data_IF_454923156488
#
_entry.id   IF_454923156488
#
_cell.length_a   1.000
_cell.length_b   1.000
_cell.length_c   1.000
_cell.angle_alpha   90.00
_cell.angle_beta   90.00
_cell.angle_gamma   90.00
#
_symmetry.space_group_name_H-M   'P 1'
#
loop_
_entity.id
_entity.type
_entity.pdbx_description
1 polymer ?
#
# COMPACT_ATOMS: atom_id res chain seq x y z
N UNK A 1 -11.45 0.30 15.74
CA UNK A 1 -11.79 0.85 14.15
C UNK A 1 -10.61 0.51 13.30
N UNK A 2 -11.05 -0.64 12.28
CA UNK A 2 -10.25 -0.12 11.14
C UNK A 2 -9.19 0.74 10.71
N UNK A 3 -8.01 0.91 10.17
CA UNK A 3 -7.80 2.07 9.18
C UNK A 3 -8.50 1.61 7.88
N UNK A 4 -8.26 2.96 6.78
CA UNK A 4 -9.53 2.63 5.92
C UNK A 4 -7.95 2.08 4.77
N UNK A 5 -8.44 1.60 4.06
CA UNK A 5 -7.68 1.07 2.76
C UNK A 5 -7.71 1.99 1.99
N UNK A 6 -5.87 1.98 1.46
CA UNK A 6 -5.59 2.51 0.75
C UNK A 6 -4.95 2.45 -0.55
N UNK A 7 -4.70 2.35 -2.01
CA UNK A 7 -4.07 1.67 -2.45
C UNK A 7 -3.06 3.19 -3.66
N UNK A 8 -1.81 3.18 -3.70
CA UNK A 8 -1.37 3.94 -4.60
C UNK A 8 -0.85 3.42 -5.77
N UNK A 9 -1.65 4.06 -6.80
CA UNK A 9 -1.21 3.81 -8.72
C UNK A 9 -0.31 4.28 -8.99
N UNK A 10 0.18 3.77 -9.82
CA UNK A 10 1.41 4.49 -10.24
C UNK A 10 1.08 4.92 -11.59
N UNK A 11 0.30 4.35 -12.32
CA UNK A 11 -0.64 4.94 -13.56
C UNK A 11 -1.40 5.90 -13.21
N UNK A 12 -0.97 7.06 -14.20
CA UNK A 12 -1.71 8.40 -14.37
C UNK A 12 -2.62 8.78 -15.74
N UNK A 13 -4.32 8.10 -15.17
CA UNK A 13 -4.86 8.27 -16.78
C UNK A 13 -5.09 9.87 -16.66
N UNK A 14 -5.23 10.05 -18.05
CA UNK A 14 -6.05 11.36 -18.38
C UNK A 14 -7.11 11.68 -17.55
N UNK A 15 -8.53 10.76 -16.96
CA UNK A 15 -9.21 10.89 -15.91
C UNK A 15 -8.60 11.17 -14.74
N UNK A 16 -7.61 10.87 -14.15
CA UNK A 16 -6.94 11.03 -13.55
C UNK A 16 -6.69 12.72 -13.33
N UNK A 17 -6.15 13.28 -14.20
CA UNK A 17 -5.57 14.44 -14.44
C UNK A 17 -6.85 15.27 -15.02
N UNK A 18 -8.02 15.23 -14.83
CA UNK A 18 -9.31 16.22 -14.24
C UNK A 18 -9.40 16.01 -12.84
N UNK A 19 -9.46 14.90 -12.20
CA UNK A 19 -9.02 15.61 -10.78
C UNK A 19 -8.25 16.06 -9.92
N UNK A 20 -6.85 15.69 -10.42
CA UNK A 20 -5.97 16.72 -10.16
C UNK A 20 -6.67 17.78 -10.41
N UNK A 21 -6.74 18.63 -11.57
CA UNK A 21 -6.94 20.15 -11.89
C UNK A 21 -7.75 20.52 -10.63
N UNK A 22 -8.94 19.71 -10.79
CA UNK A 22 -10.29 19.96 -9.80
C UNK A 22 -9.85 20.06 -7.94
N UNK A 23 -8.50 19.26 -8.00
CA UNK A 23 -8.34 19.59 -6.30
C UNK A 23 -7.21 20.94 -6.50
N UNK A 24 -6.40 20.96 -7.29
CA UNK A 24 -5.47 22.26 -7.26
C UNK A 24 -5.88 23.28 -7.31
N UNK A 25 -7.14 23.52 -7.48
CA UNK A 25 -8.46 24.87 -7.86
C UNK A 25 -8.61 25.20 -6.60
N UNK A 26 -9.26 23.64 -5.78
CA UNK A 26 -9.99 24.21 -4.46
C UNK A 26 -8.78 24.87 -3.62
N UNK A 27 -9.14 25.72 -3.12
CA UNK A 27 -8.42 26.54 -2.43
C UNK A 27 -8.51 26.31 -0.84
N UNK A 28 -9.44 25.03 -0.29
CA UNK A 28 -9.27 24.71 0.71
C UNK A 28 -8.60 23.68 0.43
N UNK A 29 -7.83 22.72 -0.32
CA UNK A 29 -7.09 21.96 -0.44
C UNK A 29 -5.84 21.98 -0.57
N UNK A 30 -5.46 23.32 -1.42
CA UNK A 30 -4.38 23.98 -1.71
C UNK A 30 -3.17 25.15 -0.85
N UNK A 31 -4.16 24.75 0.32
CA UNK A 31 -3.90 26.28 1.05
C UNK A 31 -2.47 26.14 1.96
N UNK A 32 -1.82 25.11 2.03
CA UNK A 32 -0.82 24.56 2.46
C UNK A 32 0.21 24.14 0.94
N UNK A 33 -0.13 24.36 -0.14
CA UNK A 33 0.82 23.79 -1.15
C UNK A 33 1.32 25.15 -1.90
N UNK A 34 2.72 24.85 -2.27
CA UNK A 34 3.09 25.75 -3.17
C UNK A 34 2.82 26.02 -4.23
N UNK A 35 2.28 27.28 -5.49
CA UNK A 35 2.40 27.13 -7.04
C UNK A 35 1.35 25.97 -7.77
N UNK A 36 0.30 25.58 -6.65
CA UNK A 36 -0.58 24.89 -7.24
C UNK A 36 -1.74 25.91 -8.44
N UNK A 37 -1.86 26.57 -8.63
CA UNK A 37 -2.69 27.28 -9.50
C UNK A 37 -1.34 27.51 -10.74
N UNK A 38 -0.33 27.05 -10.92
CA UNK A 38 0.96 27.44 -11.63
C UNK A 38 0.60 25.92 -12.38
N UNK A 39 0.57 24.61 -11.55
CA UNK A 39 0.75 23.12 -11.90
C UNK A 39 -0.83 23.11 -12.20
N UNK A 40 -1.70 23.72 -11.74
CA UNK A 40 -3.15 23.18 -12.51
C UNK A 40 -3.30 23.61 -13.95
N UNK A 41 -2.92 24.82 -14.46
CA UNK A 41 -2.62 25.29 -15.81
C UNK A 41 -1.46 24.26 -16.61
N UNK A 42 -0.17 24.07 -16.01
CA UNK A 42 0.50 23.47 -16.75
C UNK A 42 0.35 21.66 -16.78
N UNK A 43 -1.03 21.11 -16.21
CA UNK A 43 -1.45 19.77 -16.28
C UNK A 43 -2.88 20.01 -17.81
N UNK A 44 -3.70 21.25 -17.47
CA UNK A 44 -4.43 21.61 -18.23
C UNK A 44 -3.88 21.56 -20.11
N UNK A 45 -2.88 22.84 -20.18
CA UNK A 45 -2.03 22.05 -21.07
C UNK A 45 -1.76 21.28 -21.58
N UNK A 46 -1.37 20.38 -20.67
CA UNK A 46 -0.42 19.00 -21.30
C UNK A 46 -1.76 18.52 -22.00
N UNK A 47 -2.88 18.35 -21.36
CA UNK A 47 -4.38 17.72 -21.47
C UNK A 47 -4.55 18.03 -23.07
N UNK A 48 -4.83 19.81 -22.60
CA UNK A 48 -4.83 19.92 -24.20
C UNK A 48 -3.91 19.35 -25.67
N UNK A 49 -2.88 19.47 -24.81
CA UNK A 49 -1.85 19.10 -26.14
C UNK A 49 -1.66 17.42 -26.33
N UNK A 50 -1.90 16.77 -25.74
CA UNK A 50 -1.01 15.60 -25.63
C UNK A 50 -2.65 14.41 -26.02
N UNK A 51 -2.89 13.25 -26.93
CA UNK A 51 -3.68 12.90 -26.74
C UNK A 51 -3.95 11.21 -26.69
N UNK A 52 -2.74 11.28 -25.46
CA UNK A 52 -2.13 9.42 -24.70
C UNK A 52 -3.67 9.42 -23.55
N UNK A 53 -3.88 8.00 -23.68
CA UNK A 53 -4.80 7.81 -22.62
C UNK A 53 -4.15 8.20 -21.45
N UNK A 54 -2.77 7.71 -20.96
CA UNK A 54 -1.60 6.95 -19.88
C UNK A 54 -0.61 8.08 -20.06
N UNK A 55 -0.74 9.58 -19.10
CA UNK A 55 0.06 10.16 -18.65
C UNK A 55 1.30 10.66 -17.93
N UNK A 56 1.71 9.22 -16.82
CA UNK A 56 2.71 8.45 -16.36
C UNK A 56 3.89 9.71 -16.46
N UNK A 57 4.33 9.13 -17.41
CA UNK A 57 5.76 9.89 -18.04
C UNK A 57 5.86 11.37 -17.70
N UNK A 58 4.68 12.69 -17.76
CA UNK A 58 4.67 13.61 -17.50
C UNK A 58 4.74 13.92 -16.71
N UNK A 59 3.73 13.17 -15.21
CA UNK A 59 3.53 13.28 -13.78
C UNK A 59 4.81 12.91 -13.54
N UNK A 60 5.90 12.19 -13.41
CA UNK A 60 7.00 11.77 -13.16
C UNK A 60 8.38 12.16 -13.20
N UNK A 61 8.10 13.43 -14.04
CA UNK A 61 9.25 14.62 -14.36
C UNK A 61 10.18 15.20 -12.78
N UNK A 62 11.22 14.95 -12.49
CA UNK A 62 11.58 15.14 -10.95
C UNK A 62 10.84 14.32 -9.80
N UNK A 63 10.49 13.53 -9.97
CA UNK A 63 10.10 12.61 -8.70
C UNK A 63 8.72 11.41 -9.01
N UNK A 64 8.43 10.70 -8.57
CA UNK A 64 7.55 9.38 -8.71
C UNK A 64 5.74 10.20 -8.25
N UNK A 65 4.85 10.09 -8.87
CA UNK A 65 3.78 10.50 -8.42
C UNK A 65 3.01 9.02 -8.66
N UNK A 66 2.24 9.09 -7.68
CA UNK A 66 0.97 7.92 -7.07
C UNK A 66 -0.41 8.81 -7.42
N UNK A 67 -1.43 8.42 -7.59
CA UNK A 67 -2.82 8.60 -7.31
C UNK A 67 -3.28 7.64 -6.11
N UNK A 68 -3.72 7.82 -5.54
CA UNK A 68 -4.60 7.31 -4.04
C UNK A 68 -5.80 7.05 -4.62
N UNK A 69 -5.97 5.66 -4.09
CA UNK A 69 -7.51 4.86 -4.06
C UNK A 69 -7.88 4.16 -2.94
N UNK A 70 -9.36 4.72 -2.53
CA UNK A 70 -9.92 4.03 -1.99
C UNK A 70 -10.30 2.67 -1.83
N UNK A 71 -11.01 2.08 -0.84
CA UNK A 71 -11.58 0.91 -1.21
C UNK A 71 -13.02 0.61 -2.43
N UNK A 72 -13.23 1.73 -2.64
CA UNK A 72 -14.06 1.67 -3.50
C UNK A 72 -13.24 2.01 -5.18
N UNK A 73 -12.22 2.17 -5.36
CA UNK A 73 -11.29 2.39 -6.68
C UNK A 73 -11.99 3.95 -6.92
N UNK A 74 -12.32 4.83 -6.38
CA UNK A 74 -12.74 5.87 -5.80
C UNK A 74 -10.89 6.59 -5.65
N UNK A 75 -10.72 7.70 -6.71
CA UNK A 75 -9.68 8.49 -6.30
C UNK A 75 -9.81 9.76 -5.42
N UNK A 76 -9.44 9.33 -4.72
CA UNK A 76 -9.09 10.03 -2.97
C UNK A 76 -7.77 11.39 -2.94
N UNK A 77 -6.89 11.44 -3.49
CA UNK A 77 -5.59 12.45 -3.26
C UNK A 77 -4.59 11.55 -4.06
N UNK A 78 -3.31 11.77 -4.05
CA UNK A 78 -2.44 11.78 -4.38
C UNK A 78 -0.88 11.60 -3.73
N UNK A 79 0.31 10.80 -3.81
CA UNK A 79 1.26 10.98 -3.02
C UNK A 79 2.44 10.96 -4.32
N UNK A 80 3.34 12.21 -3.86
CA UNK A 80 4.65 12.53 -4.67
C UNK A 80 5.67 12.30 -3.83
N UNK A 81 6.71 11.47 -4.70
CA UNK A 81 7.90 10.85 -3.89
C UNK A 81 9.26 11.75 -4.88
N UNK A 82 10.11 12.75 -4.23
CA UNK A 82 11.00 13.11 -5.02
C UNK A 82 12.70 12.82 -4.30
N UNK A 83 13.33 11.68 -4.97
CA UNK A 83 14.23 12.05 -4.70
C UNK A 83 15.45 12.79 -5.05
N UNK A 84 16.48 13.02 -3.49
CA UNK A 84 17.23 13.74 -3.76
C UNK A 84 18.50 12.93 -3.07
N UNK A 85 19.43 12.88 -3.93
CA UNK A 85 20.80 11.69 -3.13
C UNK A 85 19.82 10.75 -2.70
N UNK A 86 19.93 10.36 -1.26
CA UNK A 86 19.99 8.92 -0.49
C UNK A 86 18.17 9.89 0.35
N UNK A 87 18.19 10.51 0.23
CA UNK A 87 16.92 11.06 0.53
C UNK A 87 16.12 11.09 -0.19
N UNK A 88 14.83 11.02 0.14
CA UNK A 88 13.47 10.87 -0.05
C UNK A 88 12.71 12.58 0.57
N UNK A 89 11.65 13.31 -0.61
CA UNK A 89 10.63 14.16 0.42
C UNK A 89 9.48 13.28 -0.13
N UNK A 90 8.60 13.69 0.46
CA UNK A 90 6.94 13.19 0.57
C UNK A 90 5.95 13.95 0.23
N UNK A 91 5.29 14.51 -0.45
CA UNK A 91 4.04 15.39 -0.80
C UNK A 91 2.95 14.52 -1.04
N UNK A 92 2.14 14.79 -0.04
CA UNK A 92 0.81 14.31 0.22
C UNK A 92 -0.82 15.03 0.34
N UNK A 93 -1.43 15.01 -0.64
CA UNK A 93 -2.31 15.35 -0.31
C UNK A 93 -3.98 14.48 -0.25
N UNK A 94 -4.54 14.92 -0.24
CA UNK A 94 -6.28 14.21 0.21
C UNK A 94 -7.17 15.47 -0.63
N UNK A 95 -7.55 14.95 -1.81
CA UNK A 95 -8.02 16.09 -2.62
C UNK A 95 -9.65 16.64 -2.20
N UNK A 96 -10.53 15.85 -1.59
CA UNK A 96 -11.78 16.20 -1.44
C UNK A 96 -12.26 16.42 -0.02
N UNK A 97 -12.91 17.54 0.43
CA UNK A 97 -13.22 18.08 1.95
C UNK A 97 -13.91 16.38 2.50
N UNK A 98 -14.98 16.13 1.83
CA UNK A 98 -15.66 15.21 2.61
C UNK A 98 -14.46 13.70 2.65
N UNK A 99 -13.38 13.58 2.56
CA UNK A 99 -12.15 12.56 2.36
C UNK A 99 -11.90 12.89 3.67
N UNK A 100 -11.85 14.00 4.01
CA UNK A 100 -10.97 14.59 5.61
C UNK A 100 -11.21 14.10 7.07
N UNK A 101 -10.57 13.87 8.13
CA UNK A 101 -11.00 13.18 8.50
C UNK A 101 -11.49 11.98 9.18
N UNK A 102 -11.25 11.03 7.75
CA UNK A 102 -11.57 9.75 7.36
C UNK A 102 -10.21 8.66 8.15
N UNK A 103 -9.12 9.33 8.11
CA UNK A 103 -7.65 9.11 8.07
C UNK A 103 -7.01 8.11 6.84
N UNK A 104 -7.73 8.91 5.75
CA UNK A 104 -7.21 8.03 4.11
C UNK A 104 -5.73 8.68 3.92
N UNK A 105 -5.26 9.95 4.48
CA UNK A 105 -4.03 10.41 4.74
C UNK A 105 -2.76 9.75 5.09
N UNK A 106 -3.07 9.25 6.00
CA UNK A 106 -2.31 8.23 7.16
C UNK A 106 -2.21 7.04 6.64
N UNK A 107 -3.11 6.42 6.02
CA UNK A 107 -3.21 5.33 4.81
C UNK A 107 -2.22 5.90 3.35
N UNK A 108 -2.22 6.78 2.87
CA UNK A 108 -1.64 7.08 1.94
C UNK A 108 -0.77 7.17 1.99
N UNK A 109 -0.32 7.97 3.11
CA UNK A 109 1.15 8.44 4.32
C UNK A 109 1.64 6.53 4.41
N UNK A 110 0.99 5.74 4.79
CA UNK A 110 1.79 4.82 5.33
C UNK A 110 2.41 3.67 3.72
N UNK A 111 1.63 3.57 2.70
CA UNK A 111 1.24 3.24 1.31
C UNK A 111 3.27 4.07 0.66
N UNK A 112 3.18 5.50 0.87
CA UNK A 112 4.19 6.31 0.48
C UNK A 112 5.48 5.46 1.34
N UNK A 113 5.50 5.61 2.39
CA UNK A 113 7.00 5.22 2.91
C UNK A 113 7.26 3.92 2.29
N UNK A 114 6.33 2.90 2.43
CA UNK A 114 6.66 1.55 1.97
C UNK A 114 7.21 1.94 0.11
N UNK A 115 6.79 2.94 -0.51
CA UNK A 115 7.50 3.03 -1.75
C UNK A 115 8.91 3.71 -1.35
N UNK A 116 8.48 4.43 -0.47
CA UNK A 116 10.41 5.29 -0.56
C UNK A 116 11.45 4.60 0.29
N UNK A 117 10.81 3.85 1.45
CA UNK A 117 12.44 3.05 1.91
C UNK A 117 12.54 1.28 1.32
N UNK A 118 11.75 0.97 0.51
CA UNK A 118 11.50 -0.53 0.06
C UNK A 118 12.08 -0.34 -1.69
N UNK A 119 11.17 0.61 -2.00
CA UNK A 119 11.51 0.68 -3.87
C UNK A 119 12.20 1.73 -4.28
N UNK A 120 12.42 2.40 -3.28
CA UNK A 120 13.38 4.04 -3.64
C UNK A 120 14.75 3.63 -2.72
N UNK A 121 14.74 2.82 -2.03
CA UNK A 121 15.81 2.46 -1.01
C UNK A 121 16.28 4.28 -0.33
N UNK A 122 15.52 4.80 0.28
CA UNK A 122 15.42 6.17 0.74
C UNK A 122 16.21 5.61 1.95
N UNK A 123 17.81 6.39 2.58
CA UNK A 123 17.71 6.46 3.79
C UNK A 123 16.69 7.19 4.77
N UNK A 124 16.27 8.26 4.18
CA UNK A 124 15.39 9.03 4.95
C UNK A 124 14.07 9.42 4.12
N UNK A 125 13.01 9.79 4.68
CA UNK A 125 11.85 10.25 4.28
C UNK A 125 11.27 11.29 5.15
N UNK A 126 11.56 12.49 4.28
CA UNK A 126 10.97 14.07 4.80
C UNK A 126 10.11 14.72 4.59
N UNK A 127 9.64 15.10 5.39
CA UNK A 127 8.15 16.02 4.56
C UNK A 127 8.18 17.56 5.61
N UNK A 128 7.57 18.09 4.77
CA UNK A 128 7.87 19.78 5.07
C UNK A 128 6.34 19.91 5.08
N UNK A 129 5.91 20.85 6.40
CA UNK A 129 4.77 20.96 7.02
C UNK A 129 4.28 22.61 7.10
N UNK A 130 3.29 22.84 6.65
CA UNK A 130 3.46 24.40 7.08
C UNK A 130 2.34 24.38 8.60
N UNK A 131 3.28 25.26 9.57
CA UNK A 131 2.81 24.94 11.15
C UNK A 131 1.34 25.39 11.42
N UNK A 132 0.76 25.80 10.53
CA UNK A 132 -0.87 25.92 10.68
C UNK A 132 -1.90 24.60 10.21
N UNK A 133 -0.80 23.67 9.47
CA UNK A 133 -1.70 22.50 8.91
C UNK A 133 -1.69 21.21 9.96
N UNK A 134 -2.79 22.00 11.23
CA UNK A 134 -2.48 20.65 11.97
C UNK A 134 -2.67 19.12 11.84
N UNK A 135 -3.65 19.32 11.04
CA UNK A 135 -3.96 17.81 10.17
C UNK A 135 -3.00 16.78 9.79
N UNK A 136 -1.84 17.61 8.91
CA UNK A 136 -0.39 16.70 8.39
C UNK A 136 0.18 16.57 9.54
N UNK A 137 0.18 17.68 10.46
CA UNK A 137 1.11 17.43 11.56
C UNK A 137 0.58 16.20 12.48
N UNK A 138 -0.52 16.01 12.56
CA UNK A 138 -1.32 14.80 13.45
C UNK A 138 -0.64 13.43 12.98
N UNK A 139 -1.07 13.65 11.41
CA UNK A 139 -1.09 12.74 10.70
C UNK A 139 0.48 12.39 10.80
N UNK A 140 1.45 12.29 10.35
CA UNK A 140 2.87 12.40 10.59
C UNK A 140 3.40 12.11 11.29
N UNK A 141 3.15 13.35 12.92
CA UNK A 141 3.80 12.72 13.92
C UNK A 141 2.93 11.07 14.40
N UNK A 142 1.67 10.56 14.22
CA UNK A 142 1.44 9.21 14.24
C UNK A 142 1.64 8.94 13.48
N UNK A 143 2.12 8.91 12.45
CA UNK A 143 3.23 7.75 12.12
C UNK A 143 4.48 7.18 11.89
N UNK A 144 4.96 8.09 12.46
CA UNK A 144 6.37 8.20 13.86
C UNK A 144 7.42 8.94 13.25
N UNK A 145 7.04 9.97 12.34
CA UNK A 145 8.07 10.97 11.67
C UNK A 145 8.39 12.24 13.08
N UNK A 146 9.47 12.52 13.00
CA UNK A 146 9.99 13.45 14.01
C UNK A 146 10.53 14.65 13.28
N UNK A 147 10.34 15.55 14.22
CA UNK A 147 10.34 16.87 14.39
C UNK A 147 11.87 17.15 14.27
N UNK A 148 12.47 17.41 12.96
CA UNK A 148 14.30 17.60 12.55
C UNK A 148 14.47 19.66 12.89
N UNK A 149 13.42 20.33 12.01
CA UNK A 149 13.53 21.92 12.11
C UNK A 149 12.07 22.26 11.79
N UNK A 150 12.40 23.47 12.76
CA UNK A 150 11.12 24.35 12.57
C UNK A 150 11.75 25.79 12.31
N UNK A 151 10.52 26.23 11.38
CA UNK A 151 10.41 27.98 11.22
C UNK A 151 9.58 28.89 11.51
N UNK A 152 9.16 30.02 11.47
CA UNK A 152 8.08 30.52 11.24
C UNK A 152 7.03 29.86 10.43
N UNK A 153 7.36 29.65 9.64
CA UNK A 153 6.18 28.96 8.80
C UNK A 153 5.90 27.64 8.29
N UNK A 154 7.32 26.92 8.71
CA UNK A 154 7.18 25.37 7.90
C UNK A 154 8.14 24.70 9.18
N UNK A 155 7.49 23.05 9.59
CA UNK A 155 8.03 22.49 10.29
C UNK A 155 8.71 21.15 9.34
N UNK A 156 9.86 20.61 9.18
CA UNK A 156 10.16 19.78 8.48
C UNK A 156 10.32 18.32 9.67
N UNK A 157 9.41 17.23 9.14
CA UNK A 157 9.45 16.45 9.81
C UNK A 157 10.61 14.92 9.01
N UNK A 158 10.97 14.08 9.52
CA UNK A 158 11.80 12.90 9.00
C UNK A 158 11.44 11.43 9.46
N UNK A 159 11.38 11.02 9.07
CA UNK A 159 11.53 9.30 9.33
C UNK A 159 12.64 8.26 8.55
N UNK A 160 13.67 7.77 9.21
CA UNK A 160 14.76 7.19 8.94
C UNK A 160 14.47 5.93 8.64
N UNK A 161 15.35 5.71 7.82
CA UNK A 161 14.54 3.90 7.04
C UNK A 161 15.05 2.76 8.02
N UNK A 162 15.94 2.91 9.67
CA UNK A 162 16.10 2.25 10.40
C UNK A 162 15.19 2.26 11.25
N UNK A 163 14.55 3.73 11.67
CA UNK A 163 13.47 4.21 12.46
C UNK A 163 11.72 3.43 12.20
N UNK A 164 11.81 3.52 10.85
CA UNK A 164 10.88 2.49 10.22
C UNK A 164 10.73 1.24 10.14
N UNK A 165 11.68 0.13 10.13
CA UNK A 165 12.38 -0.63 10.53
C UNK A 165 11.84 -1.23 11.67
N UNK A 166 12.46 -0.66 12.81
CA UNK A 166 12.37 -1.01 14.25
C UNK A 166 10.74 -0.71 14.57
N UNK A 167 10.55 0.26 13.82
CA UNK A 167 8.38 0.32 14.12
C UNK A 167 8.16 -0.96 13.53
N UNK A 168 8.01 -1.38 12.60
CA UNK A 168 7.34 -2.39 11.91
C UNK A 168 7.67 -3.51 12.97
N UNK A 169 8.89 -3.60 13.40
CA UNK A 169 9.49 -5.05 14.37
C UNK A 169 8.70 -4.68 15.57
N UNK A 170 8.09 -3.50 15.97
CA UNK A 170 7.67 -2.93 17.32
C UNK A 170 6.12 -3.00 16.93
N UNK A 171 5.81 -2.51 15.93
CA UNK A 171 4.12 -2.30 15.56
C UNK A 171 3.53 -3.43 15.48
N UNK A 172 3.70 -3.99 16.83
CA UNK A 172 2.50 -4.97 17.35
C UNK A 172 1.43 -4.79 17.43
N UNK A 173 0.97 -3.44 17.16
CA UNK A 173 -0.39 -2.99 17.42
C UNK A 173 -0.88 -1.94 16.52
N UNK A 174 -1.56 -2.36 15.44
CA UNK A 174 -2.30 -1.70 14.79
C UNK A 174 -2.24 -1.90 13.44
N UNK A 175 -3.30 -3.08 12.94
CA UNK A 175 -3.37 -3.43 11.55
C UNK A 175 -2.72 -2.47 10.46
N UNK A 176 -1.62 -2.80 10.07
CA UNK A 176 -0.94 -2.79 8.64
C UNK A 176 -1.17 -4.08 8.05
N UNK A 177 -2.00 -3.75 6.80
CA UNK A 177 -1.64 -4.68 6.16
C UNK A 177 -0.22 -4.76 5.57
N UNK A 178 0.85 -5.07 5.74
CA UNK A 178 2.03 -5.60 5.37
C UNK A 178 2.32 -7.10 5.77
N UNK A 179 2.06 -7.33 4.61
CA UNK A 179 2.31 -8.81 3.88
C UNK A 179 3.95 -9.51 3.81
N UNK A 180 4.01 -10.61 4.85
CA UNK A 180 5.35 -11.38 4.69
C UNK A 180 5.79 -12.32 3.76
N UNK A 181 6.53 -12.56 2.76
CA UNK A 181 6.79 -13.58 1.73
C UNK A 181 8.10 -14.11 1.93
N UNK A 182 8.18 -15.75 2.16
CA UNK A 182 9.38 -16.06 1.91
C UNK A 182 10.73 -15.98 0.63
N UNK A 183 11.68 -15.99 0.58
CA UNK A 183 12.46 -15.14 -0.60
C UNK A 183 12.14 -16.84 -1.56
N UNK A 184 11.67 -18.09 -1.22
CA UNK A 184 11.40 -18.76 -2.11
C UNK A 184 10.27 -19.18 -2.25
N UNK A 185 9.07 -18.76 -1.53
CA UNK A 185 7.84 -17.98 -1.89
C UNK A 185 8.01 -16.71 -3.07
N UNK A 186 8.22 -16.02 -2.93
CA UNK A 186 8.55 -14.87 -3.95
C UNK A 186 9.00 -15.29 -5.37
N UNK A 187 10.02 -16.29 -5.15
CA UNK A 187 10.67 -16.76 -6.15
C UNK A 187 9.55 -17.89 -7.31
N UNK A 188 8.89 -18.56 -6.49
CA UNK A 188 8.32 -19.61 -7.33
C UNK A 188 6.93 -18.69 -7.96
N UNK A 189 6.29 -17.56 -6.91
CA UNK A 189 5.14 -16.97 -7.03
C UNK A 189 5.11 -15.86 -8.64
N UNK A 190 6.83 -15.38 -8.29
CA UNK A 190 6.63 -14.32 -9.19
C UNK A 190 7.03 -15.27 -10.49
N UNK A 191 7.36 -16.70 -10.45
CA UNK A 191 7.14 -17.39 -12.43
C UNK A 191 6.19 -17.52 -12.59
N UNK A 192 5.04 -17.85 -11.37
CA UNK A 192 3.87 -18.16 -11.42
C UNK A 192 2.71 -16.92 -12.35
N UNK A 193 3.38 -15.90 -12.03
CA UNK A 193 2.77 -14.94 -12.30
C UNK A 193 3.10 -14.66 -13.98
N UNK A 194 4.14 -14.22 -13.93
CA UNK A 194 4.67 -14.38 -15.62
C UNK A 194 4.44 -15.50 -16.47
N UNK A 195 4.02 -16.83 -15.65
CA UNK A 195 3.44 -17.69 -16.80
C UNK A 195 1.67 -17.67 -17.47
N UNK A 196 0.95 -16.85 -16.00
CA UNK A 196 -0.37 -17.07 -16.50
C UNK A 196 -0.86 -15.61 -16.58
N UNK A 197 -1.06 -15.66 -17.62
CA UNK A 197 -2.33 -14.30 -18.11
C UNK A 197 -3.43 -14.52 -18.06
N UNK A 198 -4.10 -13.47 -16.72
CA UNK A 198 -5.02 -13.59 -16.66
C UNK A 198 -5.50 -12.48 -15.40
N UNK A 199 -6.68 -11.97 -15.24
CA UNK A 199 -7.45 -10.59 -13.86
C UNK A 199 -7.23 -11.46 -13.14
N UNK A 200 -7.19 -12.50 -12.43
CA UNK A 200 -6.90 -13.47 -11.36
C UNK A 200 -5.52 -12.83 -10.89
N UNK A 201 -4.53 -13.02 -11.98
CA UNK A 201 -2.86 -13.18 -11.44
C UNK A 201 -2.48 -11.18 -11.17
N UNK A 202 -3.47 -10.39 -11.16
CA UNK A 202 -2.83 -9.08 -11.48
C UNK A 202 -3.53 -9.05 -9.92
N UNK A 203 -3.75 -9.07 -8.77
CA UNK A 203 -4.23 -8.91 -7.49
C UNK A 203 -3.18 -9.47 -6.91
N UNK A 204 -2.45 -11.07 -7.16
CA UNK A 204 -1.26 -11.94 -6.88
C UNK A 204 -0.22 -10.97 -6.73
N UNK A 205 0.13 -10.59 -8.17
CA UNK A 205 1.47 -9.56 -8.54
C UNK A 205 1.49 -8.18 -7.88
N UNK A 206 0.45 -8.02 -7.60
CA UNK A 206 0.61 -6.86 -6.91
C UNK A 206 0.68 -6.84 -4.78
N UNK A 207 0.07 -7.92 -4.47
CA UNK A 207 0.42 -8.83 -3.01
C UNK A 207 2.18 -9.10 -3.21
N UNK A 208 2.80 -9.34 -3.87
CA UNK A 208 3.90 -9.83 -4.44
C UNK A 208 4.98 -8.90 -4.69
N UNK A 209 4.76 -7.75 -5.11
CA UNK A 209 5.25 -6.92 -5.37
C UNK A 209 5.20 -5.84 -3.55
N UNK A 210 4.38 -5.59 -3.29
CA UNK A 210 4.79 -4.83 -2.40
C UNK A 210 5.22 -5.83 -0.95
N UNK A 211 5.45 -7.09 -0.54
CA UNK A 211 5.30 -8.01 0.16
C UNK A 211 7.06 -7.60 0.86
N UNK A 212 6.86 -7.84 1.67
CA UNK A 212 8.14 -7.89 2.71
C UNK A 212 8.94 -9.13 2.97
N UNK A 213 10.15 -9.25 1.86
CA UNK A 213 10.52 -10.63 1.43
C UNK A 213 11.60 -11.25 2.73
N UNK A 214 11.26 -11.74 3.51
CA UNK A 214 11.64 -12.44 4.33
C UNK A 214 12.86 -14.25 4.33
N UNK A 215 14.27 -14.19 4.96
CA UNK A 215 14.47 -15.93 5.16
C UNK A 215 13.24 -16.55 5.43
N UNK A 216 13.33 -17.99 4.88
CA UNK A 216 12.08 -19.08 5.00
C UNK A 216 12.44 -19.30 6.61
N UNK A 217 13.44 -19.42 7.28
CA UNK A 217 14.31 -19.41 8.83
C UNK A 217 13.91 -18.70 9.51
N UNK A 218 13.19 -17.61 9.25
CA UNK A 218 13.12 -15.93 9.95
C UNK A 218 11.64 -15.99 9.84
N UNK A 219 10.92 -16.83 9.11
CA UNK A 219 9.39 -16.12 8.95
C UNK A 219 8.69 -16.49 10.87
N UNK A 220 7.65 -15.52 10.92
CA UNK A 220 6.99 -15.60 12.34
C UNK A 220 5.70 -17.21 11.91
N UNK A 221 6.06 -17.76 12.71
CA UNK A 221 4.78 -18.69 13.03
C UNK A 221 3.69 -18.43 13.08
N UNK A 222 2.89 -17.26 13.33
CA UNK A 222 1.56 -16.60 12.80
C UNK A 222 1.31 -16.34 11.19
N UNK A 223 2.33 -16.16 10.62
CA UNK A 223 2.22 -15.73 8.92
C UNK A 223 1.91 -17.10 8.47
N UNK A 224 0.94 -16.34 7.36
CA UNK A 224 0.72 -17.19 6.42
C UNK A 224 1.40 -17.57 5.08
N UNK A 225 2.04 -18.59 5.09
CA UNK A 225 3.06 -18.68 4.35
C UNK A 225 2.54 -19.87 2.95
N UNK A 226 3.11 -20.06 1.38
CA UNK A 226 2.85 -21.37 0.84
C UNK A 226 2.24 -22.44 1.67
N UNK A 227 1.27 -23.40 1.56
CA UNK A 227 1.24 -23.96 2.09
C UNK A 227 0.86 -24.36 3.36
N UNK A 228 0.53 -23.25 3.90
CA UNK A 228 0.06 -22.96 4.76
C UNK A 228 -1.51 -23.44 5.50
N UNK A 229 -1.72 -23.76 6.29
CA UNK A 229 -3.03 -24.15 7.08
C UNK A 229 -3.72 -23.28 8.03
N UNK A 230 -4.69 -22.40 7.95
CA UNK A 230 -5.35 -21.28 8.16
C UNK A 230 -6.84 -21.81 8.37
N UNK A 231 -7.43 -20.97 9.97
CA UNK A 231 -8.71 -21.08 10.33
C UNK A 231 -8.68 -19.01 9.94
N UNK A 232 -10.14 -19.10 9.22
CA UNK A 232 -10.33 -17.56 8.63
C UNK A 232 -11.91 -17.23 8.87
N UNK A 233 -12.43 -16.53 8.82
CA UNK A 233 -14.17 -15.83 9.09
C UNK A 233 -13.81 -15.31 8.13
N UNK A 234 -14.92 -15.32 7.04
CA UNK A 234 -15.09 -14.58 5.93
C UNK A 234 -16.46 -14.09 6.13
N UNK A 235 -16.45 -12.63 6.80
CA UNK A 235 -17.95 -12.08 7.06
C UNK A 235 -18.10 -12.76 8.36
N UNK A 236 -19.27 -13.64 8.43
CA UNK A 236 -19.46 -14.38 10.26
C UNK A 236 -19.72 -16.07 9.75
N UNK A 237 -18.97 -16.44 8.40
CA UNK A 237 -18.57 -17.67 8.33
C UNK A 237 -17.40 -18.32 8.49
N UNK A 238 -16.96 -19.23 9.11
CA UNK A 238 -16.08 -19.54 9.48
C UNK A 238 -15.85 -20.77 8.72
N UNK A 239 -14.35 -20.98 8.15
CA UNK A 239 -13.48 -21.75 7.54
C UNK A 239 -12.35 -22.12 7.78
N UNK A 240 -12.09 -23.49 7.65
CA UNK A 240 -10.68 -23.53 7.85
C UNK A 240 -9.73 -23.71 6.08
N UNK A 241 -8.53 -22.96 5.63
CA UNK A 241 -8.40 -23.96 4.27
C UNK A 241 -6.62 -23.89 4.10
N UNK A 242 -5.98 -24.87 3.37
CA UNK A 242 -5.05 -24.97 2.85
C UNK A 242 -5.02 -23.92 1.54
N UNK A 243 -3.48 -23.26 2.12
CA UNK A 243 -3.35 -22.05 0.49
C UNK A 243 -1.78 -23.24 -0.10
N UNK A 244 -2.81 -23.14 -1.63
CA UNK A 244 -1.85 -24.14 -2.30
C UNK A 244 -1.63 -23.38 -3.40
N UNK A 245 -0.28 -23.98 -4.18
CA UNK A 245 -0.37 -23.95 -5.39
C UNK A 245 -1.56 -24.07 -6.39
N UNK A 246 -2.03 -23.42 -7.93
CA UNK A 246 -2.66 -23.89 -8.63
C UNK A 246 -3.01 -25.29 -9.08
N UNK A 247 -1.73 -25.55 -9.17
CA UNK A 247 -1.69 -27.47 -9.66
C UNK A 247 -2.16 -28.61 -8.61
N UNK A 248 -2.28 -28.21 -7.10
CA UNK A 248 -2.39 -28.61 -6.07
C UNK A 248 -3.93 -28.58 -5.29
N UNK A 249 -4.80 -27.94 -6.23
CA UNK A 249 -5.80 -27.87 -5.83
C UNK A 249 -6.61 -29.49 -6.37
N UNK A 250 -7.38 -30.23 -5.65
CA UNK A 250 -7.97 -31.57 -5.85
C UNK A 250 -9.62 -31.11 -5.65
N UNK A 251 -10.14 -29.93 -5.72
CA UNK A 251 -11.55 -29.98 -5.30
C UNK A 251 -11.87 -30.21 -4.41
N UNK A 252 -11.32 -30.49 -3.18
CA UNK A 252 -12.32 -30.19 -1.93
C UNK A 252 -11.85 -28.81 -1.52
N UNK A 253 -13.20 -28.61 -0.80
CA UNK A 253 -13.21 -26.97 -0.26
C UNK A 253 -12.72 -26.50 0.42
N UNK A 254 -11.73 -27.02 1.07
CA UNK A 254 -10.80 -26.97 2.10
C UNK A 254 -9.01 -26.19 1.46
N UNK A 255 -8.55 -26.49 0.10
CA UNK A 255 -7.69 -26.13 -0.44
C UNK A 255 -8.36 -25.19 -1.14
N UNK A 256 -7.59 -23.48 -1.17
CA UNK A 256 -7.98 -22.35 -1.32
C UNK A 256 -6.58 -22.19 -2.75
N UNK A 257 -7.10 -22.03 -3.92
CA UNK A 257 -5.58 -21.40 -4.91
C UNK A 257 -5.18 -20.30 -4.34
N UNK A 258 -3.80 -20.27 -4.64
CA UNK A 258 -2.94 -18.67 -4.25
C UNK A 258 -3.14 -17.69 -5.58
N UNK A 259 -3.97 -17.86 -6.96
CA UNK A 259 -4.72 -17.51 -7.83
C UNK A 259 -5.72 -17.20 -7.63
N UNK A 260 -6.74 -17.14 -6.57
CA UNK A 260 -8.67 -16.87 -6.04
C UNK A 260 -8.01 -15.63 -5.42
N UNK A 261 -9.11 -15.08 -5.40
CA UNK A 261 -9.54 -14.17 -4.52
C UNK A 261 -8.98 -14.05 -2.52
N UNK A 262 -9.83 -15.55 -2.31
CA UNK A 262 -9.01 -15.47 -1.09
C UNK A 262 -7.49 -15.53 -0.79
N UNK A 263 -7.43 -17.01 -1.85
CA UNK A 263 -5.88 -16.67 -1.58
C UNK A 263 -4.98 -16.29 -1.48
N UNK A 264 -5.13 -15.16 -2.63
CA UNK A 264 -4.21 -14.00 -2.75
C UNK A 264 -4.56 -13.37 -1.91
N UNK A 265 -5.66 -13.13 -1.14
CA UNK A 265 -6.01 -12.36 0.19
C UNK A 265 -5.46 -12.32 1.05
N UNK A 266 -4.97 -13.45 1.93
CA UNK A 266 -4.67 -14.23 2.89
C UNK A 266 -2.78 -14.66 3.20
N UNK A 267 -2.59 -14.31 1.77
CA UNK A 267 -0.80 -14.62 1.70
C UNK A 267 -0.15 -13.43 2.43
N UNK A 268 0.56 -13.66 3.72
CA UNK A 268 1.76 -13.23 4.10
C UNK A 268 1.38 -12.39 5.21
N UNK A 269 -0.11 -12.67 5.37
CA UNK A 269 -0.84 -12.07 6.95
C UNK A 269 -0.70 -13.05 7.91
N UNK A 270 -0.72 -12.40 8.92
CA UNK A 270 -1.00 -12.86 10.39
C UNK A 270 -1.81 -12.81 11.16
N UNK A 271 -1.86 -14.27 12.11
CA UNK A 271 -2.59 -14.53 13.39
C UNK A 271 -3.39 -13.21 13.87
N UNK A 272 -4.47 -12.92 13.59
CA UNK A 272 -5.40 -11.56 14.52
C UNK A 272 -5.53 -10.65 13.43
N UNK A 273 -5.00 -11.04 12.39
CA UNK A 273 -5.58 -9.61 10.88
C UNK A 273 -6.49 -9.59 10.01
N UNK A 274 -7.23 -8.34 9.97
CA UNK A 274 -8.75 -8.58 9.35
C UNK A 274 -8.07 -7.36 7.69
N UNK A 275 -9.05 -7.98 6.84
CA UNK A 275 -8.68 -7.46 5.76
C UNK A 275 -9.79 -7.55 4.94
N UNK A 276 -10.08 -6.04 4.67
CA UNK A 276 -11.03 -5.66 3.95
C UNK A 276 -10.09 -6.13 2.20
N UNK A 277 -11.23 -7.33 1.71
CA UNK A 277 -10.46 -8.16 0.18
C UNK A 277 -11.69 -7.78 -0.82
N UNK A 278 -11.56 -7.90 -2.07
CA UNK A 278 -12.51 -7.77 -3.21
C UNK A 278 -12.70 -9.24 -4.40
N UNK A 279 -14.09 -9.74 -3.68
CA UNK A 279 -14.06 -11.01 -3.83
C UNK A 279 -15.34 -10.46 -4.38
N UNK A 280 -14.99 -11.04 -6.14
CA UNK A 280 -16.59 -11.25 -6.73
C UNK A 280 -17.52 -9.83 -6.91
N UNK A 281 -16.64 -8.81 -7.23
CA UNK A 281 -17.52 -7.11 -7.40
C UNK A 281 -17.98 -6.73 -5.59
N UNK A 282 -17.37 -7.25 -4.53
CA UNK A 282 -18.10 -7.28 -3.40
C UNK A 282 -17.13 -6.82 -2.74
N UNK A 283 -16.98 -5.96 -1.49
CA UNK A 283 -15.95 -6.11 -0.70
C UNK A 283 -16.37 -6.87 0.40
N UNK A 284 -15.33 -8.20 1.40
CA UNK A 284 -15.69 -8.96 2.03
C UNK A 284 -14.39 -8.76 3.09
N UNK A 285 -14.83 -9.06 4.32
CA UNK A 285 -13.99 -9.09 5.53
C UNK A 285 -13.58 -10.55 5.53
N UNK A 286 -12.14 -10.47 5.88
CA UNK A 286 -11.68 -11.97 5.76
C UNK A 286 -10.91 -11.47 7.50
N UNK A 287 -10.94 -12.38 8.28
CA UNK A 287 -10.36 -12.46 9.04
C UNK A 287 -9.53 -13.78 10.02
N UNK A 288 -8.34 -13.27 9.80
CA UNK A 288 -7.50 -14.57 10.04
C UNK A 288 -7.50 -14.99 11.56
N UNK A 289 -8.34 -16.26 11.80
CA UNK A 289 -8.22 -16.55 13.25
C UNK A 289 -7.27 -17.28 14.28
N UNK A 290 -6.68 -17.92 13.45
CA UNK A 290 -5.12 -18.88 13.50
C UNK A 290 -4.84 -19.41 12.24
N UNK A 291 -3.20 -19.53 12.83
CA UNK A 291 -2.06 -20.53 11.66
C UNK A 291 -2.28 -21.79 12.85
N UNK A 292 -2.95 -22.54 11.74
CA UNK A 292 -3.12 -24.07 12.34
C UNK A 292 -1.95 -24.69 12.11
N UNK A 293 -1.49 -24.55 10.55
CA UNK A 293 0.10 -25.25 10.09
C UNK A 293 1.03 -24.32 9.60
N UNK A 294 2.07 -24.28 9.44
CA UNK A 294 3.00 -23.81 8.55
C UNK A 294 4.00 -24.22 8.08
N UNK A 295 4.43 -24.37 7.28
CA UNK A 295 5.79 -25.42 6.54
C UNK A 295 7.18 -24.94 7.70
N UNK A 296 7.18 -23.98 7.45
CA UNK A 296 8.49 -23.64 7.31
C UNK A 296 9.10 -23.41 9.08
N UNK A 297 7.41 -23.43 10.39
CA UNK A 297 7.55 -24.14 11.58
C UNK A 297 7.28 -25.16 11.91
N UNK A 298 7.31 -25.99 10.93
CA UNK A 298 7.16 -27.55 11.39
C UNK A 298 8.66 -28.02 10.55
N UNK A 299 9.54 -27.05 9.74
CA UNK A 299 10.72 -27.68 9.06
C UNK A 299 10.38 -28.13 7.72
N UNK A 300 9.64 -28.14 7.33
CA UNK A 300 8.80 -28.71 6.14
C UNK A 300 9.60 -27.60 5.30
N UNK A 301 10.83 -27.01 5.27
CA UNK A 301 11.44 -26.22 3.50
C UNK A 301 11.43 -26.68 2.33
N UNK A 302 10.86 -27.66 2.21
CA UNK A 302 10.88 -28.26 0.66
C UNK A 302 9.59 -28.10 0.06
N UNK A 303 8.43 -27.62 0.54
CA UNK A 303 7.02 -27.41 0.36
C UNK A 303 6.42 -25.94 -0.20
#
# INVERSE_FOLDING_TARGET
>A
MSEPFISLCPEITRANAFHLIDWLEDESVVRYLSDSRQVSRAIEQVIDRVQLPILTHLFNQGGRFFMAYDRHDEPVGFVRLVKTGQDCEIVLVIGNRDNWGRKLGAGALREGMKLAFFDMRAEKLIARIHVDNARSLKAFVRCGFVLERETSAMKSFAMTADRYLQRLREGRTGASSEIYITEIDQTRLRHLVALASGPDTVNLAHEIERAVVVDSRQVDRDVITMNSRARLRLDDEAMEVDLVYPDDVDGSDDKVSIVSDVGSAILGYREGDAIDWRIHHRTRRIRIEKVVYQPEAAGDFHL
#
